data_IF_948803995698
#
_entry.id   IF_948803995698
#
_cell.length_a   1.000
_cell.length_b   1.000
_cell.length_c   1.000
_cell.angle_alpha   90.00
_cell.angle_beta   90.00
_cell.angle_gamma   90.00
#
_symmetry.space_group_name_H-M   'P 1'
#
loop_
_entity.id
_entity.type
_entity.pdbx_description
1 polymer ?
#
# COMPACT_ATOMS: atom_id res chain seq x y z
N UNK A 1 0.17 23.92 31.72
CA UNK A 1 0.23 23.57 30.09
C UNK A 1 0.13 22.25 30.00
N UNK A 2 -1.26 21.86 29.59
CA UNK A 2 -0.92 20.33 29.01
C UNK A 2 -0.81 20.30 27.45
N UNK A 3 0.16 19.25 26.96
CA UNK A 3 0.60 18.82 25.81
C UNK A 3 -1.12 18.97 24.64
N UNK A 4 -0.47 19.67 24.06
CA UNK A 4 -2.09 19.31 22.90
C UNK A 4 -1.83 17.94 21.87
N UNK A 5 -2.49 17.11 22.18
CA UNK A 5 -2.32 15.90 21.44
C UNK A 5 -3.21 15.85 20.71
N UNK A 6 -3.17 16.71 19.64
CA UNK A 6 -3.68 16.73 17.81
C UNK A 6 -3.28 15.56 17.22
N UNK A 7 -4.29 14.41 17.36
CA UNK A 7 -4.34 13.82 15.97
C UNK A 7 -5.84 13.21 16.13
N UNK A 8 -6.94 14.35 15.24
CA UNK A 8 -8.02 13.39 15.76
C UNK A 8 -7.94 11.78 14.97
N UNK A 9 -8.51 10.95 15.68
CA UNK A 9 -9.67 9.33 15.21
C UNK A 9 -9.82 9.61 13.67
N UNK A 10 -8.65 9.20 12.35
CA UNK A 10 -8.99 8.99 11.65
C UNK A 10 -9.22 7.48 11.55
N UNK A 11 -10.74 7.22 11.63
CA UNK A 11 -11.07 6.17 10.19
C UNK A 11 -10.24 5.12 9.60
N UNK A 12 -9.82 4.14 10.46
CA UNK A 12 -9.42 2.72 9.73
C UNK A 12 -10.53 2.15 9.26
N UNK A 13 -10.52 2.46 8.21
CA UNK A 13 -11.27 1.38 7.17
C UNK A 13 -10.59 0.16 7.24
N UNK A 14 -11.07 -1.04 7.56
CA UNK A 14 -10.17 -2.17 7.34
C UNK A 14 -9.44 -2.46 6.17
N UNK A 15 -8.15 -2.63 6.83
CA UNK A 15 -7.10 -2.11 5.62
C UNK A 15 -6.96 -2.95 4.30
N UNK A 16 -8.04 -4.19 4.55
CA UNK A 16 -8.25 -5.41 3.74
C UNK A 16 -9.12 -4.66 2.72
N UNK A 17 -9.73 -3.80 2.64
CA UNK A 17 -10.96 -2.66 2.53
C UNK A 17 -9.95 -1.80 1.41
N UNK A 18 -8.72 -1.29 2.15
CA UNK A 18 -7.94 -0.46 1.37
C UNK A 18 -7.00 -1.05 0.50
N UNK A 19 -6.52 -2.19 0.80
CA UNK A 19 -6.06 -2.86 -0.37
C UNK A 19 -6.81 -3.45 -1.36
N UNK A 20 -8.05 -4.04 -1.57
CA UNK A 20 -9.15 -4.24 -2.26
C UNK A 20 -9.17 -2.94 -3.29
N UNK A 21 -9.21 -1.62 -2.59
CA UNK A 21 -9.57 -0.71 -3.52
C UNK A 21 -8.53 -0.33 -4.15
N UNK A 22 -6.84 -0.59 -3.83
CA UNK A 22 -6.12 -0.40 -4.30
C UNK A 22 -5.50 -1.40 -5.97
N UNK A 23 -6.32 -2.72 -4.97
CA UNK A 23 -6.20 -3.82 -6.26
C UNK A 23 -7.10 -3.68 -7.34
N UNK A 24 -8.32 -3.34 -6.88
CA UNK A 24 -9.62 -2.49 -8.00
C UNK A 24 -8.89 -2.02 -9.22
N UNK A 25 -8.54 -0.38 -8.26
CA UNK A 25 -7.64 0.34 -9.08
C UNK A 25 -6.73 0.09 -9.68
N UNK A 26 -5.76 -0.36 -9.75
CA UNK A 26 -4.58 -0.90 -10.57
C UNK A 26 -5.35 -1.87 -11.83
N UNK A 27 -6.31 -2.68 -11.96
CA UNK A 27 -6.98 -3.22 -12.30
C UNK A 27 -7.79 -2.37 -13.67
N UNK A 28 -8.33 -1.44 -13.13
CA UNK A 28 -9.04 -0.77 -13.84
C UNK A 28 -7.86 0.30 -15.02
N UNK A 29 -6.75 0.96 -14.24
CA UNK A 29 -6.08 1.34 -14.30
C UNK A 29 -5.08 0.66 -15.65
N UNK A 30 -4.95 -0.39 -15.58
CA UNK A 30 -4.47 -1.50 -16.58
C UNK A 30 -5.43 -1.60 -18.04
N UNK A 31 -6.52 -1.93 -17.85
CA UNK A 31 -7.74 -1.85 -19.10
C UNK A 31 -7.77 -0.73 -19.53
N UNK A 32 -7.79 0.35 -19.12
CA UNK A 32 -7.20 1.68 -19.97
C UNK A 32 -6.32 1.73 -20.94
N UNK A 33 -4.59 1.33 -19.69
CA UNK A 33 -3.65 1.41 -20.48
C UNK A 33 -3.95 0.74 -21.91
N UNK A 34 -4.28 -0.95 -21.87
CA UNK A 34 -4.72 -1.78 -22.73
C UNK A 34 -5.52 -1.38 -24.14
N UNK A 35 -6.88 -0.38 -23.39
CA UNK A 35 -7.49 -0.36 -24.62
C UNK A 35 -6.95 1.02 -24.89
N UNK A 36 -6.04 1.78 -24.64
CA UNK A 36 -5.33 3.14 -25.62
C UNK A 36 -4.64 2.55 -26.47
N UNK A 37 -3.50 1.13 -26.03
CA UNK A 37 -2.80 0.95 -26.80
C UNK A 37 -3.17 0.11 -27.99
N UNK A 38 -4.65 -0.52 -28.04
CA UNK A 38 -5.43 -0.93 -29.15
C UNK A 38 -5.89 0.17 -30.14
N UNK A 39 -6.20 1.35 -29.50
CA UNK A 39 -6.60 2.42 -30.07
C UNK A 39 -5.60 2.99 -31.05
N UNK A 40 -4.47 3.15 -30.45
CA UNK A 40 -2.95 3.89 -30.98
C UNK A 40 -2.46 2.76 -32.11
N UNK A 41 -2.88 1.55 -31.72
CA UNK A 41 -2.42 0.63 -33.18
C UNK A 41 -3.49 0.75 -34.39
N UNK A 42 -4.77 1.04 -33.58
CA UNK A 42 -5.28 1.17 -35.41
C UNK A 42 -5.33 2.94 -35.53
N UNK A 43 -5.00 3.56 -34.83
CA UNK A 43 -4.38 4.76 -36.25
C UNK A 43 -3.24 4.89 -36.78
N UNK A 44 -2.52 4.17 -36.05
CA UNK A 44 -0.77 3.51 -37.06
C UNK A 44 -1.02 3.05 -38.12
N UNK A 45 -2.31 1.79 -37.96
CA UNK A 45 -2.69 1.52 -39.02
C UNK A 45 -3.48 2.48 -40.17
N UNK A 46 -4.27 2.59 -39.60
CA UNK A 46 -5.06 4.06 -40.88
C UNK A 46 -3.57 5.48 -41.10
N UNK A 47 -2.87 5.58 -40.24
CA UNK A 47 -1.91 6.45 -40.77
C UNK A 47 -1.02 5.70 -42.05
N UNK A 48 -0.52 4.61 -42.12
CA UNK A 48 0.47 3.79 -42.86
C UNK A 48 -0.79 3.71 -44.40
N UNK A 49 -2.12 3.53 -44.22
CA UNK A 49 -2.96 3.58 -45.59
C UNK A 49 -3.52 4.78 -46.04
N UNK A 50 -3.21 5.80 -45.04
CA UNK A 50 -3.65 7.33 -45.64
C UNK A 50 -2.64 8.07 -46.15
N UNK A 51 -2.79 8.73 -47.64
CA UNK A 51 -1.82 9.44 -48.11
C UNK A 51 -1.37 10.51 -47.31
N UNK A 52 0.21 10.84 -47.75
CA UNK A 52 0.49 12.23 -46.84
C UNK A 52 0.14 13.21 -47.08
N UNK A 53 -0.47 13.80 -46.28
CA UNK A 53 -1.01 15.35 -46.15
C UNK A 53 -2.35 15.40 -44.89
N UNK A 54 -2.90 16.76 -45.35
CA UNK A 54 -3.34 17.52 -44.26
C UNK A 54 -4.44 16.15 -43.54
N UNK A 55 -4.78 15.93 -44.15
CA UNK A 55 -5.76 14.23 -43.97
C UNK A 55 -4.92 12.91 -42.70
N UNK A 56 -3.90 13.07 -42.75
CA UNK A 56 -3.03 12.57 -42.23
C UNK A 56 -2.53 12.97 -40.92
N UNK A 57 -2.07 14.33 -40.87
CA UNK A 57 -2.00 14.69 -40.06
C UNK A 57 -2.73 15.24 -38.91
N UNK A 58 -4.06 15.10 -39.54
CA UNK A 58 -5.71 15.21 -38.41
C UNK A 58 -5.49 13.94 -37.50
N UNK A 59 -5.46 12.75 -38.24
CA UNK A 59 -5.34 11.46 -37.64
C UNK A 59 -4.08 11.34 -36.76
N UNK A 60 -2.80 11.64 -37.30
CA UNK A 60 -1.95 11.83 -36.23
C UNK A 60 -2.15 12.58 -35.12
N UNK A 61 -2.62 13.45 -35.15
CA UNK A 61 -2.72 14.76 -34.08
C UNK A 61 -3.94 13.65 -33.05
N UNK A 62 -4.85 13.17 -33.39
CA UNK A 62 -5.93 12.42 -32.44
C UNK A 62 -4.99 11.29 -32.01
N UNK A 63 -3.85 10.38 -32.77
CA UNK A 63 -3.49 9.58 -32.09
C UNK A 63 -2.50 10.24 -30.98
N UNK A 64 -1.96 11.12 -31.16
CA UNK A 64 -0.58 12.05 -30.10
C UNK A 64 -1.48 11.96 -29.34
N UNK A 65 -3.09 12.57 -29.32
CA UNK A 65 -3.71 13.08 -27.83
C UNK A 65 -4.01 11.57 -26.77
N UNK A 66 -4.44 10.35 -27.54
CA UNK A 66 -4.22 9.21 -27.26
C UNK A 66 -3.35 8.70 -26.41
N UNK A 67 -1.78 8.83 -27.04
CA UNK A 67 -0.30 9.01 -26.39
C UNK A 67 -0.30 9.34 -25.14
N UNK A 68 -0.79 10.82 -24.90
CA UNK A 68 -0.99 11.57 -23.86
C UNK A 68 -1.64 11.19 -22.94
N UNK A 69 -2.80 10.27 -23.10
CA UNK A 69 -3.77 10.02 -22.38
C UNK A 69 -3.07 8.82 -21.79
N UNK A 70 -2.60 7.98 -22.30
CA UNK A 70 -1.72 6.56 -21.88
C UNK A 70 -0.86 7.22 -20.66
N UNK A 71 0.45 8.05 -21.53
CA UNK A 71 1.22 8.75 -20.50
C UNK A 71 0.92 8.64 -18.95
N UNK A 72 -0.36 9.43 -18.96
CA UNK A 72 -1.38 9.73 -17.36
C UNK A 72 -1.19 8.45 -17.30
N UNK A 73 -1.81 7.63 -18.06
CA UNK A 73 -2.11 6.12 -17.19
C UNK A 73 -1.20 5.62 -16.88
N UNK A 74 -0.08 5.92 -17.31
CA UNK A 74 1.29 5.23 -16.74
C UNK A 74 1.76 5.40 -15.82
N UNK A 75 1.68 6.74 -15.56
CA UNK A 75 1.93 7.44 -14.42
C UNK A 75 1.48 7.10 -13.23
N UNK A 76 0.26 7.10 -13.49
CA UNK A 76 -0.62 6.60 -12.28
C UNK A 76 -0.39 5.46 -11.50
N UNK A 77 -0.57 4.32 -12.72
CA UNK A 77 -0.18 3.01 -12.37
C UNK A 77 1.47 2.50 -11.44
N UNK A 78 2.51 3.60 -11.79
CA UNK A 78 3.60 3.74 -11.56
C UNK A 78 3.58 4.28 -10.29
N UNK A 79 2.66 5.27 -9.56
CA UNK A 79 2.27 5.54 -8.37
C UNK A 79 1.91 4.80 -7.36
N UNK A 80 0.63 4.48 -8.20
CA UNK A 80 -0.12 2.95 -7.21
C UNK A 80 0.88 1.88 -7.10
N UNK A 81 1.80 1.72 -7.90
CA UNK A 81 3.10 0.37 -7.22
C UNK A 81 3.87 0.98 -6.36
N UNK A 82 4.29 1.87 -6.46
CA UNK A 82 5.54 2.40 -5.00
C UNK A 82 4.86 2.38 -4.02
N UNK A 83 3.22 3.21 -4.21
CA UNK A 83 2.32 3.08 -2.72
C UNK A 83 1.80 1.46 -2.51
N UNK A 84 1.90 0.69 -3.18
CA UNK A 84 1.61 -0.52 -2.53
C UNK A 84 3.42 -0.77 -1.54
N UNK A 85 4.37 -0.40 -2.41
CA UNK A 85 5.53 -0.92 -1.66
C UNK A 85 5.79 -0.25 -0.23
N UNK A 86 5.20 1.01 -0.71
CA UNK A 86 4.94 1.65 1.12
C UNK A 86 4.03 0.72 2.24
N UNK A 87 3.10 0.54 1.65
CA UNK A 87 1.99 -0.17 2.18
C UNK A 87 2.58 -1.12 2.90
N UNK A 88 3.32 -2.22 2.29
CA UNK A 88 3.90 -3.36 2.49
C UNK A 88 5.18 -3.56 3.54
N UNK A 89 5.83 -2.76 4.02
CA UNK A 89 6.21 -1.91 4.27
C UNK A 89 6.00 -1.96 6.29
N UNK A 90 5.18 -0.51 5.80
CA UNK A 90 4.05 -0.45 7.12
C UNK A 90 3.40 -1.54 7.71
N UNK A 91 3.40 -2.30 6.75
CA UNK A 91 2.52 -3.60 7.38
C UNK A 91 3.45 -4.55 8.13
N UNK A 92 4.63 -4.79 7.08
CA UNK A 92 5.43 -5.73 7.81
C UNK A 92 6.21 -5.09 9.14
N UNK A 93 6.42 -4.09 9.45
CA UNK A 93 6.59 -3.34 10.85
C UNK A 93 5.27 -3.41 11.67
N UNK A 94 4.30 -3.49 11.05
CA UNK A 94 3.34 -3.48 12.37
C UNK A 94 3.03 -4.77 12.52
N UNK A 95 3.27 -5.91 11.67
CA UNK A 95 3.38 -7.65 11.98
C UNK A 95 4.58 -7.75 13.64
N UNK A 96 5.68 -6.94 13.60
CA UNK A 96 6.65 -6.91 14.20
C UNK A 96 6.75 -6.34 15.47
N UNK A 97 5.58 -5.13 15.41
CA UNK A 97 5.40 -4.96 16.41
C UNK A 97 4.08 -5.33 17.06
N UNK A 98 3.49 -6.39 16.87
CA UNK A 98 2.35 -7.10 17.63
C UNK A 98 2.65 -8.39 17.76
N UNK A 99 3.83 -9.18 16.99
CA UNK A 99 4.76 -10.43 17.48
C UNK A 99 5.79 -10.18 18.54
N UNK A 100 5.95 -8.90 19.17
CA UNK A 100 6.81 -8.39 19.95
C UNK A 100 6.02 -7.86 21.06
N UNK A 101 4.76 -7.65 20.62
CA UNK A 101 3.61 -7.52 22.23
C UNK A 101 3.50 -8.45 22.43
N UNK A 102 3.36 -9.34 21.85
CA UNK A 102 2.66 -10.78 21.81
C UNK A 102 3.65 -11.31 22.99
N UNK A 103 4.92 -11.57 22.75
CA UNK A 103 6.08 -11.94 23.42
C UNK A 103 6.60 -11.56 24.68
N UNK A 104 6.06 -10.02 24.76
CA UNK A 104 6.43 -9.44 25.62
C UNK A 104 5.06 -10.13 27.08
N UNK A 105 3.99 -9.48 26.25
CA UNK A 105 2.91 -10.23 27.13
C UNK A 105 3.20 -12.10 27.46
N UNK A 106 3.61 -12.84 26.88
CA UNK A 106 4.15 -14.10 27.15
C UNK A 106 4.89 -13.97 28.27
N UNK A 107 5.99 -13.26 28.17
CA UNK A 107 7.17 -13.61 29.48
C UNK A 107 6.66 -12.57 30.86
N UNK A 108 5.84 -11.67 29.96
CA UNK A 108 5.03 -10.92 31.65
C UNK A 108 4.07 -11.85 32.31
N UNK A 109 3.62 -13.22 32.06
CA UNK A 109 2.60 -13.92 32.40
C UNK A 109 3.48 -15.10 32.96
N UNK A 110 4.48 -15.57 32.54
CA UNK A 110 5.74 -15.79 33.14
C UNK A 110 6.50 -15.77 34.53
N UNK A 111 6.55 -14.49 34.59
CA UNK A 111 7.33 -13.32 35.65
C UNK A 111 6.25 -13.06 36.88
N UNK A 112 4.58 -13.45 37.14
CA UNK A 112 4.20 -13.35 38.17
C UNK A 112 4.24 -13.84 39.23
N UNK A 113 4.61 -15.31 38.83
CA UNK A 113 4.15 -16.56 39.43
C UNK A 113 6.09 -16.90 40.18
N UNK A 114 6.63 -16.08 40.20
CA UNK A 114 8.10 -16.15 41.01
C UNK A 114 8.46 -14.91 41.90
N UNK A 115 7.70 -13.96 42.08
CA UNK A 115 8.22 -12.81 42.79
C UNK A 115 6.91 -12.99 43.92
N UNK A 116 6.27 -13.41 44.11
CA UNK A 116 5.60 -13.69 45.19
C UNK A 116 5.55 -15.21 46.22
N UNK A 117 6.49 -16.16 45.66
CA UNK A 117 6.95 -16.88 46.68
C UNK A 117 8.27 -16.69 47.38
N UNK A 118 9.10 -15.53 47.48
CA UNK A 118 9.99 -15.64 47.82
C UNK A 118 9.55 -14.39 49.07
N UNK A 119 8.67 -13.90 49.06
CA UNK A 119 8.15 -13.00 50.77
C UNK A 119 8.09 -13.51 52.20
N UNK A 120 7.69 -15.02 51.98
CA UNK A 120 6.78 -16.28 52.56
C UNK A 120 7.72 -16.87 53.29
N UNK A 121 9.19 -16.99 53.05
CA UNK A 121 9.88 -18.23 53.66
C UNK A 121 10.71 -17.00 54.64
N UNK A 122 10.65 -16.80 55.98
CA UNK A 122 11.86 -16.69 56.31
C UNK A 122 12.77 -17.28 57.08
N UNK A 123 14.15 -16.90 57.07
CA UNK A 123 15.27 -18.13 57.30
C UNK A 123 15.42 -18.30 58.64
N UNK A 124 14.26 -18.93 59.20
CA UNK A 124 14.18 -19.49 60.39
C UNK A 124 15.15 -20.87 60.79
N UNK A 125 16.48 -20.74 60.95
CA UNK A 125 16.94 -22.15 61.48
C UNK A 125 18.96 -21.50 61.18
N UNK A 126 18.93 -20.48 62.02
CA UNK A 126 20.52 -20.56 62.65
C UNK A 126 19.90 -19.73 64.08
N UNK A 127 21.10 -20.22 64.62
CA UNK A 127 20.63 -20.80 66.54
C UNK A 127 19.37 -21.26 67.41
N UNK A 128 19.64 -22.84 67.55
CA UNK A 128 19.72 -22.79 69.10
C UNK A 128 20.68 -24.38 69.07
#
# INVERSE_FOLDING_TARGET
>A
MKPNDQRPAAATAPRDAASDIWSKRGETIEDKISQLDAEVIRYKEQIKKTRPGPAQEVVKARMKRKIRQKRVYERQRDILHNRNFGANQVSLAEEKIKASKQKKKRHNSGQSNLSFLSILFPRCCILS
#
